data_IF_308752356218
#
_entry.id   IF_308752356218
#
_cell.length_a   1.000
_cell.length_b   1.000
_cell.length_c   1.000
_cell.angle_alpha   90.00
_cell.angle_beta   90.00
_cell.angle_gamma   90.00
#
_symmetry.space_group_name_H-M   'P 1'
#
loop_
_entity.id
_entity.type
_entity.pdbx_description
1 polymer ?
#
# COMPACT_ATOMS: atom_id res chain seq x y z
N UNK A 1 6.18 21.67 6.39
CA UNK A 1 6.10 19.62 6.41
C UNK A 1 7.14 19.21 6.58
N UNK A 2 7.33 18.42 7.76
CA UNK A 2 8.67 17.60 8.01
C UNK A 2 8.89 16.70 6.31
N UNK A 3 10.25 16.28 6.22
CA UNK A 3 10.50 15.33 5.50
C UNK A 3 9.74 14.22 5.51
N UNK A 4 9.68 13.21 6.82
CA UNK A 4 8.70 12.43 7.40
C UNK A 4 7.51 12.10 6.79
N UNK A 5 6.55 13.87 6.99
CA UNK A 5 5.71 13.66 6.84
C UNK A 5 5.26 14.31 4.71
N UNK A 6 6.15 14.60 4.23
CA UNK A 6 6.07 14.50 2.74
C UNK A 6 6.21 13.35 2.40
N UNK A 7 7.19 12.41 2.67
CA UNK A 7 7.05 11.05 2.68
C UNK A 7 6.15 10.02 2.73
N UNK A 8 5.42 10.43 4.01
CA UNK A 8 4.27 9.52 3.96
C UNK A 8 3.16 9.90 3.07
N UNK A 9 2.77 11.25 2.70
CA UNK A 9 2.20 11.80 1.55
C UNK A 9 2.49 11.24 0.10
N UNK A 10 3.92 10.91 0.16
CA UNK A 10 4.12 10.34 -1.29
C UNK A 10 4.02 9.09 -1.50
N UNK A 11 4.58 8.44 -0.41
CA UNK A 11 3.58 6.74 -0.37
C UNK A 11 1.97 6.74 -0.56
N UNK A 12 1.60 7.18 0.26
CA UNK A 12 0.13 7.37 -0.37
C UNK A 12 -0.18 7.46 -1.93
N UNK A 13 0.41 8.56 -2.01
CA UNK A 13 0.49 9.13 -3.64
C UNK A 13 0.50 7.69 -4.56
N UNK A 14 1.50 7.20 -3.82
CA UNK A 14 1.65 5.86 -5.04
C UNK A 14 1.37 4.77 -4.74
N UNK A 15 0.41 4.47 -3.91
CA UNK A 15 -0.32 3.44 -3.00
C UNK A 15 -1.68 3.67 -4.72
N UNK A 16 -2.24 4.79 -4.57
CA UNK A 16 -3.21 5.45 -5.24
C UNK A 16 -2.99 5.10 -6.87
N UNK A 17 -2.13 5.23 -7.29
CA UNK A 17 -0.99 5.26 -8.69
C UNK A 17 -0.93 3.90 -8.49
N UNK A 18 -0.33 3.23 -8.05
CA UNK A 18 -0.19 1.27 -8.42
C UNK A 18 -1.68 0.73 -7.79
N UNK A 19 -2.95 1.07 -7.51
CA UNK A 19 -4.42 0.66 -7.55
C UNK A 19 -4.89 0.95 -8.98
N UNK A 20 -4.53 2.54 -9.23
CA UNK A 20 -5.06 2.52 -10.77
C UNK A 20 -4.31 1.43 -12.23
N UNK A 21 -3.30 1.78 -11.67
CA UNK A 21 -2.73 0.55 -12.79
C UNK A 21 -2.70 -1.03 -12.33
N UNK A 22 -3.30 -1.29 -11.47
CA UNK A 22 -3.75 -3.06 -11.13
C UNK A 22 -4.76 -2.79 -11.57
N UNK A 23 -6.44 -2.27 -10.97
CA UNK A 23 -7.37 -2.22 -11.58
C UNK A 23 -7.88 -2.02 -13.13
N UNK A 24 -6.69 -1.06 -13.65
CA UNK A 24 -6.25 -1.14 -15.55
C UNK A 24 -5.67 -2.51 -16.04
N UNK A 25 -4.82 -2.89 -15.30
CA UNK A 25 -4.42 -4.45 -15.87
C UNK A 25 -5.22 -5.64 -16.04
N UNK A 26 -5.92 -5.51 -14.51
CA UNK A 26 -6.91 -6.59 -14.55
C UNK A 26 -8.63 -6.51 -15.40
N UNK A 27 -8.56 -5.33 -15.77
CA UNK A 27 -9.37 -4.53 -16.58
C UNK A 27 -9.15 -5.21 -17.93
N UNK A 28 -8.00 -4.86 -18.38
CA UNK A 28 -7.69 -5.16 -19.80
C UNK A 28 -6.92 -6.87 -19.58
N UNK A 29 -6.84 -7.23 -18.97
CA UNK A 29 -6.07 -8.81 -18.99
C UNK A 29 -7.83 -9.84 -19.15
N UNK A 30 -8.85 -9.34 -19.67
CA UNK A 30 -10.04 -10.25 -19.69
C UNK A 30 -10.03 -11.01 -18.49
N UNK A 31 -10.27 -10.74 -17.68
CA UNK A 31 -11.16 -11.29 -16.43
C UNK A 31 -12.62 -11.56 -16.99
N UNK A 32 -12.66 -13.04 -16.69
CA UNK A 32 -14.23 -13.63 -17.22
C UNK A 32 -14.53 -13.63 -16.30
N UNK A 33 -16.31 -13.54 -16.02
CA UNK A 33 -17.07 -14.12 -14.80
C UNK A 33 -17.12 -15.76 -15.41
N UNK A 34 -17.14 -16.01 -16.35
CA UNK A 34 -17.35 -17.89 -16.55
C UNK A 34 -16.15 -18.66 -16.40
N UNK A 35 -14.66 -18.00 -15.39
CA UNK A 35 -13.95 -18.76 -15.22
C UNK A 35 -14.19 -19.89 -14.44
N UNK A 36 -13.48 -21.09 -14.14
CA UNK A 36 -13.97 -22.06 -13.40
C UNK A 36 -12.50 -21.85 -12.38
N UNK A 37 -12.86 -22.42 -11.64
CA UNK A 37 -12.01 -22.25 -10.02
C UNK A 37 -10.84 -21.83 -10.08
N UNK A 38 -10.24 -22.94 -11.20
CA UNK A 38 -8.90 -23.31 -11.17
C UNK A 38 -8.12 -21.72 -11.89
N UNK A 39 -9.10 -21.64 -13.19
CA UNK A 39 -8.81 -20.20 -14.34
C UNK A 39 -8.76 -19.11 -13.22
N UNK A 40 -9.57 -19.00 -12.20
CA UNK A 40 -9.62 -17.80 -11.39
C UNK A 40 -8.70 -17.71 -10.62
N UNK A 41 -8.53 -19.00 -9.79
CA UNK A 41 -7.05 -18.94 -8.92
C UNK A 41 -5.62 -18.24 -9.59
N UNK A 42 -5.73 -19.10 -10.63
CA UNK A 42 -4.32 -18.71 -11.46
C UNK A 42 -4.43 -17.42 -12.07
N UNK A 43 -5.35 -16.68 -12.35
CA UNK A 43 -5.56 -15.42 -12.63
C UNK A 43 -5.00 -14.55 -11.53
N UNK A 44 -5.59 -15.05 -10.28
CA UNK A 44 -5.12 -14.03 -9.24
C UNK A 44 -4.13 -13.72 -8.97
N UNK A 45 -3.72 -15.45 -8.80
CA UNK A 45 -2.29 -15.61 -8.54
C UNK A 45 -1.27 -14.89 -9.44
N UNK A 46 -0.95 -15.23 -10.77
CA UNK A 46 -0.28 -14.44 -11.32
C UNK A 46 -0.68 -13.00 -11.55
N UNK A 47 -1.77 -12.72 -11.47
CA UNK A 47 -1.28 -10.96 -11.09
C UNK A 47 -1.00 -10.03 -9.96
N UNK A 48 -1.32 -11.07 -8.93
CA UNK A 48 -0.38 -10.80 -7.57
C UNK A 48 1.27 -10.87 -7.77
N UNK A 49 1.19 -11.70 -8.78
CA UNK A 49 2.78 -12.28 -8.51
C UNK A 49 3.68 -11.49 -9.45
N UNK A 50 2.96 -10.51 -10.02
CA UNK A 50 3.28 -9.40 -11.06
C UNK A 50 3.22 -8.28 -10.83
N UNK A 51 2.11 -7.96 -10.02
CA UNK A 51 2.10 -6.77 -9.11
C UNK A 51 3.10 -6.28 -8.08
N UNK A 52 3.51 -6.97 -6.97
CA UNK A 52 3.97 -6.76 -5.98
C UNK A 52 5.53 -6.44 -6.31
N UNK A 53 6.54 -7.28 -7.39
CA UNK A 53 7.62 -6.57 -8.17
C UNK A 53 7.81 -5.40 -8.65
N UNK A 54 5.92 -4.76 -9.55
CA UNK A 54 6.13 -3.58 -9.85
C UNK A 54 5.87 -2.64 -8.57
N UNK A 55 5.19 -3.05 -8.02
CA UNK A 55 5.04 -2.29 -6.64
C UNK A 55 6.63 -1.84 -5.91
N UNK A 56 7.15 -2.97 -5.55
CA UNK A 56 8.46 -2.54 -5.16
C UNK A 56 9.31 -1.70 -5.81
N UNK A 57 9.69 -1.90 -7.28
CA UNK A 57 10.62 -1.36 -8.20
C UNK A 57 9.48 0.32 -8.35
N UNK A 58 8.58 0.60 -8.02
CA UNK A 58 8.12 2.02 -8.05
C UNK A 58 8.47 2.64 -6.85
N UNK A 59 8.38 2.04 -5.67
CA UNK A 59 8.51 2.59 -4.56
C UNK A 59 9.72 2.90 -4.50
N UNK A 60 10.66 1.81 -4.61
CA UNK A 60 12.33 2.14 -4.85
C UNK A 60 12.52 3.34 -5.43
N UNK A 61 11.80 3.63 -6.81
CA UNK A 61 12.21 4.75 -8.24
C UNK A 61 11.69 5.82 -7.22
N UNK A 62 10.62 5.74 -6.96
CA UNK A 62 10.10 7.07 -6.49
C UNK A 62 10.70 7.99 -5.00
N UNK A 63 11.30 6.64 -4.64
CA UNK A 63 11.95 7.49 -3.08
C UNK A 63 13.25 7.78 -3.44
N UNK A 64 14.31 7.08 -4.38
CA UNK A 64 15.50 7.46 -4.85
C UNK A 64 14.96 9.02 -5.40
N UNK A 65 14.38 9.25 -6.55
CA UNK A 65 13.77 11.02 -6.89
C UNK A 65 12.97 11.99 -6.03
N UNK A 66 12.71 11.44 -4.79
CA UNK A 66 12.28 11.96 -3.79
C UNK A 66 13.19 12.56 -3.23
N UNK A 67 14.53 11.79 -2.81
CA UNK A 67 15.69 11.86 -1.82
C UNK A 67 16.48 13.11 -2.96
N UNK A 68 16.64 12.78 -4.06
CA UNK A 68 17.35 14.05 -5.02
C UNK A 68 17.15 15.05 -5.03
N UNK A 69 15.47 15.08 -5.08
CA UNK A 69 14.91 16.52 -5.32
C UNK A 69 14.95 17.33 -3.88
N UNK A 70 14.41 16.71 -2.84
CA UNK A 70 14.55 17.30 -1.33
C UNK A 70 16.51 17.40 -1.10
N UNK A 71 17.21 16.97 -1.30
CA UNK A 71 18.53 17.29 -1.40
C UNK A 71 19.29 18.18 -1.83
N UNK A 72 18.51 18.37 -3.10
CA UNK A 72 18.54 19.98 -4.26
C UNK A 72 18.04 21.43 -3.36
N UNK A 73 17.10 20.94 -3.23
CA UNK A 73 15.82 21.97 -2.80
C UNK A 73 16.77 22.31 -1.14
N UNK A 74 17.30 21.44 -0.49
CA UNK A 74 17.31 21.79 1.20
C UNK A 74 18.78 22.33 1.01
N UNK A 75 19.75 21.87 0.21
CA UNK A 75 20.82 22.19 0.06
C UNK A 75 21.68 21.43 1.04
N UNK A 76 21.20 20.90 2.71
CA UNK A 76 22.15 20.10 3.52
C UNK A 76 22.50 18.61 3.22
N UNK A 77 23.33 18.44 3.45
CA UNK A 77 24.05 17.10 2.74
C UNK A 77 24.04 16.23 4.13
N UNK A 78 23.22 16.88 5.57
CA UNK A 78 23.09 15.84 6.20
C UNK A 78 21.77 14.94 6.17
N UNK A 79 22.65 13.75 6.02
CA UNK A 79 21.28 12.29 6.60
C UNK A 79 20.00 12.73 7.46
N UNK A 80 19.29 13.43 7.73
CA UNK A 80 18.45 13.57 8.87
C UNK A 80 18.71 12.02 9.54
N UNK A 81 19.13 11.75 10.70
CA UNK A 81 19.36 11.03 11.52
C UNK A 81 18.11 10.44 11.90
N UNK A 82 17.30 9.15 11.71
CA UNK A 82 16.22 8.78 12.20
C UNK A 82 16.27 9.03 14.27
N UNK A 83 15.40 9.64 14.68
CA UNK A 83 14.91 10.04 16.43
C UNK A 83 14.41 8.78 16.94
N UNK A 84 14.79 8.70 18.21
CA UNK A 84 13.92 7.41 19.08
C UNK A 84 12.22 8.39 18.85
N UNK A 85 12.05 9.24 18.44
CA UNK A 85 10.57 9.86 18.44
C UNK A 85 10.24 9.00 16.92
N UNK A 86 10.77 8.90 15.77
CA UNK A 86 10.36 8.80 14.35
C UNK A 86 10.06 7.50 14.86
N UNK A 87 10.92 6.64 15.49
CA UNK A 87 10.97 4.88 15.78
C UNK A 87 9.55 4.76 16.59
N UNK A 88 9.13 5.42 17.32
CA UNK A 88 7.74 5.44 17.90
C UNK A 88 6.92 5.58 17.11
N UNK A 89 6.88 6.53 16.16
CA UNK A 89 5.75 6.82 15.22
C UNK A 89 5.59 5.67 14.21
N UNK A 90 6.46 5.18 13.61
CA UNK A 90 6.69 3.83 12.70
C UNK A 90 6.08 2.89 13.26
N UNK A 91 6.43 2.29 14.42
CA UNK A 91 5.76 1.18 15.13
C UNK A 91 4.22 1.46 15.18
N UNK A 92 4.14 2.75 15.55
CA UNK A 92 2.19 2.87 16.14
C UNK A 92 1.20 3.44 14.73
N UNK A 93 2.62 3.55 13.83
CA UNK A 93 1.69 3.69 12.61
C UNK A 93 1.70 1.97 11.91
N UNK A 94 2.69 1.24 11.60
CA UNK A 94 2.75 0.15 11.54
C UNK A 94 1.86 -0.57 11.95
N UNK A 95 1.36 -0.85 13.58
CA UNK A 95 0.83 -1.44 14.46
C UNK A 95 -0.84 -1.33 14.01
N UNK A 96 -1.32 0.36 13.73
CA UNK A 96 -2.26 0.84 12.93
C UNK A 96 -3.07 -0.03 11.70
N UNK A 97 -1.74 0.03 10.68
CA UNK A 97 -2.08 -0.54 9.44
C UNK A 97 -2.60 -1.97 9.36
N UNK A 98 -1.29 -2.97 10.28
CA UNK A 98 -1.16 -4.57 10.61
C UNK A 98 -2.22 -4.87 10.84
N UNK A 99 -3.07 -4.11 11.78
CA UNK A 99 -4.49 -3.95 12.60
C UNK A 99 -5.50 -4.12 11.16
N UNK A 100 -5.38 -2.97 10.55
CA UNK A 100 -6.77 -2.43 9.59
C UNK A 100 -6.62 -3.79 8.31
N UNK A 101 -5.07 -3.84 7.63
CA UNK A 101 -4.80 -5.03 7.11
C UNK A 101 -5.17 -6.15 6.99
N UNK A 102 -5.22 -7.08 8.97
CA UNK A 102 -5.63 -8.11 9.18
C UNK A 102 -7.05 -8.10 9.58
N UNK A 103 -7.72 -6.82 9.25
CA UNK A 103 -9.28 -6.94 9.76
C UNK A 103 -10.19 -6.94 8.44
N UNK A 104 -9.30 -6.30 7.54
CA UNK A 104 -9.45 -6.33 5.81
C UNK A 104 -9.61 -7.97 5.46
N UNK A 105 -8.58 -8.65 6.04
CA UNK A 105 -8.86 -9.97 5.26
C UNK A 105 -9.26 -10.93 5.98
N UNK A 106 -9.58 -10.67 7.08
CA UNK A 106 -10.71 -11.00 7.64
C UNK A 106 -12.10 -11.24 7.09
N UNK A 107 -11.79 -9.69 6.91
CA UNK A 107 -13.17 -9.29 6.12
C UNK A 107 -13.42 -9.70 4.32
N UNK A 108 -12.89 -10.61 3.95
CA UNK A 108 -12.45 -11.12 2.65
C UNK A 108 -12.78 -12.53 3.16
N UNK A 109 -12.38 -13.43 4.15
CA UNK A 109 -12.94 -14.68 4.62
C UNK A 109 -14.37 -14.76 4.50
N UNK A 110 -14.94 -13.46 5.62
CA UNK A 110 -16.38 -13.38 5.83
C UNK A 110 -16.85 -13.51 3.90
N UNK A 111 -16.78 -12.54 2.98
CA UNK A 111 -17.41 -12.74 2.04
C UNK A 111 -17.21 -14.39 0.49
N UNK A 112 -16.04 -14.89 1.74
CA UNK A 112 -16.68 -16.76 0.96
C UNK A 112 -17.32 -17.04 1.60
N UNK A 113 -16.93 -17.28 3.18
CA UNK A 113 -18.35 -17.93 4.38
C UNK A 113 -19.73 -17.29 3.46
N UNK A 114 -19.77 -15.87 3.13
CA UNK A 114 -21.48 -15.97 2.56
C UNK A 114 -21.56 -16.30 1.45
N UNK A 115 -20.68 -17.41 0.56
CA UNK A 115 -20.94 -18.10 -0.94
C UNK A 115 -20.65 -16.81 -1.77
N UNK A 116 -19.99 -15.33 -1.65
CA UNK A 116 -19.75 -14.77 -2.97
C UNK A 116 -18.16 -15.67 -3.56
N UNK A 117 -18.34 -15.12 -4.85
CA UNK A 117 -16.85 -15.92 -5.33
C UNK A 117 -15.71 -15.47 -5.55
N UNK A 118 -14.86 -16.26 -5.98
CA UNK A 118 -12.81 -16.19 -5.10
C UNK A 118 -12.77 -14.83 -5.70
N UNK A 119 -12.97 -14.60 -6.65
CA UNK A 119 -12.83 -12.92 -7.32
C UNK A 119 -13.06 -11.67 -6.17
N UNK A 120 -14.14 -11.73 -5.49
CA UNK A 120 -14.35 -10.81 -4.62
C UNK A 120 -13.44 -11.19 -3.18
N UNK A 121 -12.96 -12.17 -3.03
CA UNK A 121 -12.28 -12.65 -1.63
C UNK A 121 -10.80 -11.52 -2.43
N UNK A 122 -10.18 -12.05 -3.56
CA UNK A 122 -8.69 -11.03 -3.70
C UNK A 122 -9.18 -9.85 -4.01
N UNK A 123 -10.46 -9.03 -4.46
CA UNK A 123 -10.72 -7.73 -4.10
C UNK A 123 -10.95 -6.86 -3.23
N UNK A 124 -11.35 -7.70 -2.28
CA UNK A 124 -11.49 -7.26 -0.70
C UNK A 124 -9.99 -7.74 0.08
N UNK A 125 -9.34 -8.25 -0.23
CA UNK A 125 -7.78 -8.42 0.22
C UNK A 125 -7.05 -7.27 -0.24
N UNK A 126 -7.07 -7.14 -1.73
CA UNK A 126 -6.09 -5.74 -2.28
C UNK A 126 -6.82 -4.73 -1.64
N UNK A 127 -8.12 -4.52 -1.61
CA UNK A 127 -8.55 -3.18 -0.98
C UNK A 127 -8.31 -2.94 0.32
N UNK A 128 -8.10 -4.76 1.35
CA UNK A 128 -7.73 -4.23 2.29
C UNK A 128 -5.99 -3.34 2.45
N UNK A 129 -5.25 -4.30 1.95
CA UNK A 129 -3.78 -3.95 1.60
C UNK A 129 -3.90 -2.20 1.25
N UNK A 130 -4.49 -1.45 0.25
CA UNK A 130 -4.78 -0.42 0.22
C UNK A 130 -5.32 0.73 1.57
N UNK A 131 -6.25 -0.12 1.76
CA UNK A 131 -6.50 1.13 2.75
C UNK A 131 -5.93 1.12 4.17
N UNK A 132 -4.86 0.03 4.59
CA UNK A 132 -3.77 -0.34 5.43
C UNK A 132 -2.59 0.67 5.05
N UNK A 133 -2.07 0.90 3.86
CA UNK A 133 -1.18 1.68 3.46
C UNK A 133 -1.89 3.16 3.64
N UNK A 134 -3.04 3.23 3.58
CA UNK A 134 -3.46 4.37 3.76
C UNK A 134 -3.81 5.01 5.20
N UNK A 135 -4.22 4.29 5.84
CA UNK A 135 -3.99 4.21 7.78
C UNK A 135 -2.62 4.43 7.95
N UNK A 136 -1.66 4.01 7.33
CA UNK A 136 -0.59 4.01 8.13
C UNK A 136 0.12 5.18 7.93
N UNK A 137 0.01 6.07 6.18
CA UNK A 137 0.58 7.33 5.82
C UNK A 137 -0.48 8.04 6.71
N UNK A 138 -1.62 8.43 6.87
CA UNK A 138 -2.31 9.11 7.74
C UNK A 138 -1.73 9.02 9.33
N UNK A 139 -1.54 7.64 9.82
CA UNK A 139 -1.34 7.65 11.18
C UNK A 139 0.12 8.29 10.76
N UNK A 140 1.35 8.15 10.67
CA UNK A 140 2.42 9.01 9.97
C UNK A 140 2.15 9.97 10.63
N UNK A 141 1.14 10.94 9.70
CA UNK A 141 0.98 12.39 9.51
C UNK A 141 0.34 13.34 10.51
N UNK A 142 -0.61 12.19 11.27
CA UNK A 142 -1.03 12.52 12.65
C UNK A 142 -0.37 12.48 13.96
N UNK A 143 0.79 11.39 14.18
CA UNK A 143 1.40 11.42 15.48
C UNK A 143 2.53 12.70 15.31
N UNK A 144 2.95 12.76 13.55
CA UNK A 144 3.77 13.62 13.49
C UNK A 144 3.78 15.46 14.07
N UNK A 145 2.06 15.00 13.69
CA UNK A 145 1.39 17.15 14.05
C UNK A 145 1.22 17.20 15.38
N UNK A 146 0.56 16.10 16.58
CA UNK A 146 -0.17 16.32 17.45
C UNK A 146 0.91 15.67 18.72
N UNK A 147 1.79 14.71 17.96
CA UNK A 147 2.42 14.34 19.25
C UNK A 147 2.11 12.70 19.02
N UNK A 148 3.12 11.69 19.93
CA UNK A 148 2.78 10.92 20.17
C UNK A 148 2.01 9.75 21.51
#
# INVERSE_FOLDING_TARGET
MSYQEKKALLNMMITFGVMIIYGSYVYNNNWNPNFNTDEELQFWAKTLLFVIPVQIVIHILVHILFSIINSIATKNTEFELTDEFDKIIDLKASRNSSTTFSLGMIAGFVVIYMGYGLTYFFISLIAAGMISEIVDGISRVYYYRQGV
#
